data_IF_743983888626
#
_entry.id   IF_743983888626
#
_cell.length_a   1.000
_cell.length_b   1.000
_cell.length_c   1.000
_cell.angle_alpha   90.00
_cell.angle_beta   90.00
_cell.angle_gamma   90.00
#
_symmetry.space_group_name_H-M   'P 1'
#
loop_
_entity.id
_entity.type
_entity.pdbx_description
1 polymer ?
#
# COMPACT_ATOMS: atom_id res chain seq x y z
N UNK A 1 -11.75 -16.57 15.19
CA UNK A 1 -12.16 -16.37 14.00
C UNK A 1 -12.38 -15.17 13.76
N UNK A 2 -11.43 -14.77 12.35
CA UNK A 2 -11.56 -13.15 12.03
C UNK A 2 -12.19 -12.66 10.91
N UNK A 3 -13.50 -12.21 11.00
CA UNK A 3 -14.13 -11.35 9.87
C UNK A 3 -14.25 -9.65 10.00
N UNK A 4 -14.59 -9.06 8.31
CA UNK A 4 -14.67 -8.14 8.58
C UNK A 4 -15.61 -7.68 7.34
N UNK A 5 -15.96 -6.25 7.24
CA UNK A 5 -16.46 -5.84 6.19
C UNK A 5 -15.76 -5.07 4.87
N UNK A 6 -16.07 -5.79 3.32
CA UNK A 6 -15.41 -5.72 2.48
C UNK A 6 -15.24 -4.02 2.06
N UNK A 7 -14.03 -3.76 1.56
CA UNK A 7 -14.31 -2.45 1.61
C UNK A 7 -13.90 -1.64 0.00
N UNK A 8 -14.87 -3.12 -0.81
CA UNK A 8 -15.13 -2.62 -2.07
C UNK A 8 -13.97 -1.69 -3.10
N UNK A 9 -12.33 -1.56 -2.86
CA UNK A 9 -11.88 -1.34 -3.55
C UNK A 9 -11.93 -2.50 -5.20
N UNK A 10 -11.85 -1.10 -5.88
CA UNK A 10 -11.78 -2.39 -7.65
C UNK A 10 -9.76 -2.73 -7.62
N UNK A 11 -8.92 -2.04 -6.90
CA UNK A 11 -7.94 -2.09 -7.54
C UNK A 11 -7.31 -2.54 -6.04
N UNK A 12 -6.78 -3.61 -5.77
CA UNK A 12 -5.28 -3.44 -4.94
C UNK A 12 -4.10 -4.04 -5.59
N UNK A 13 -3.05 -2.95 -5.72
CA UNK A 13 -1.94 -3.42 -5.91
C UNK A 13 -1.03 -3.83 -4.45
N UNK A 14 -0.01 -4.98 -5.14
CA UNK A 14 0.79 -5.37 -3.70
C UNK A 14 2.23 -5.32 -4.26
N UNK A 15 3.41 -4.53 -3.17
CA UNK A 15 4.82 -4.71 -3.53
C UNK A 15 5.79 -4.88 -2.24
N UNK A 16 5.24 -6.20 -1.72
CA UNK A 16 5.63 -5.87 -0.64
C UNK A 16 5.43 -6.33 0.81
N UNK A 17 6.15 -5.26 1.06
CA UNK A 17 5.47 -5.05 2.65
C UNK A 17 4.11 -3.87 2.57
N UNK A 18 4.29 -3.24 1.20
CA UNK A 18 3.23 -2.05 0.80
C UNK A 18 1.91 -2.70 -0.02
N UNK A 19 0.63 -2.18 0.60
CA UNK A 19 -0.44 -2.29 -0.27
C UNK A 19 -1.10 -1.01 -0.37
N UNK A 20 -1.38 -0.33 -1.89
CA UNK A 20 -1.51 0.44 -2.43
C UNK A 20 -3.41 0.56 -3.18
N UNK A 21 -3.35 0.73 -3.98
CA UNK A 21 -4.38 1.26 -4.75
C UNK A 21 -3.85 1.04 -6.76
N UNK A 22 -2.54 1.41 -6.41
CA UNK A 22 -2.10 1.58 -8.09
C UNK A 22 -1.11 1.11 -7.72
N UNK A 23 0.16 0.68 -8.53
CA UNK A 23 1.44 0.50 -9.03
C UNK A 23 2.07 1.82 -8.99
N UNK A 24 1.93 2.84 -9.26
CA UNK A 24 2.70 3.86 -8.87
C UNK A 24 2.44 4.36 -7.76
N UNK A 25 1.57 4.73 -6.61
CA UNK A 25 1.50 4.44 -5.31
C UNK A 25 2.42 3.62 -4.51
N UNK A 26 3.12 1.82 -5.11
CA UNK A 26 3.56 1.32 -4.42
C UNK A 26 5.15 1.52 -5.02
N UNK A 27 5.60 2.25 -5.82
CA UNK A 27 6.74 2.92 -6.18
C UNK A 27 6.99 3.84 -5.82
N UNK A 28 6.21 4.98 -5.19
CA UNK A 28 6.37 6.24 -4.33
C UNK A 28 6.88 5.47 -2.57
N UNK A 29 5.80 4.52 -2.42
CA UNK A 29 5.75 4.14 -1.09
C UNK A 29 6.96 3.39 -0.57
N UNK A 30 7.85 2.98 -1.38
CA UNK A 30 9.09 2.23 -1.50
C UNK A 30 10.28 3.42 -1.91
N UNK A 31 9.48 4.52 -2.65
CA UNK A 31 11.08 5.82 -2.41
C UNK A 31 11.28 6.40 -1.14
N UNK A 32 9.65 6.41 -0.73
CA UNK A 32 9.54 7.55 0.43
C UNK A 32 10.14 6.20 1.95
N UNK A 33 10.00 4.99 1.83
CA UNK A 33 10.89 4.14 2.63
C UNK A 33 12.25 4.60 3.00
N UNK A 34 12.62 4.31 1.39
CA UNK A 34 13.79 4.37 1.09
C UNK A 34 14.92 5.96 1.39
N UNK A 35 14.09 6.89 1.46
CA UNK A 35 14.21 7.90 1.96
C UNK A 35 14.43 8.43 3.56
N UNK A 36 13.54 7.37 4.06
CA UNK A 36 13.36 7.67 5.72
C UNK A 36 12.02 8.74 5.70
N UNK A 37 11.26 8.84 4.66
CA UNK A 37 10.34 10.09 5.18
C UNK A 37 8.52 9.12 4.98
N UNK A 38 8.48 8.02 4.70
CA UNK A 38 7.48 6.99 4.90
C UNK A 38 6.50 7.44 6.17
N UNK A 39 7.11 7.84 7.41
CA UNK A 39 6.51 8.22 8.70
C UNK A 39 6.82 8.78 8.87
N UNK A 40 6.30 10.45 8.72
CA UNK A 40 6.07 11.61 9.78
C UNK A 40 5.02 12.17 10.03
#
# INVERSE_FOLDING_TARGET
MISGKPINEGKISKGGPFVMNTKSEILQAVQDYHNGTFVK
#
